data_IF_720252334788
#
_entry.id   IF_720252334788
#
_cell.length_a   1.000
_cell.length_b   1.000
_cell.length_c   1.000
_cell.angle_alpha   90.00
_cell.angle_beta   90.00
_cell.angle_gamma   90.00
#
_symmetry.space_group_name_H-M   'P 1'
#
loop_
_entity.id
_entity.type
_entity.pdbx_description
1 polymer ?
#
# COMPACT_ATOMS: atom_id res chain seq x y z
N UNK A 1 -16.89 19.12 -5.92
CA UNK A 1 -18.31 18.17 -5.79
C UNK A 1 -17.66 16.57 -4.87
N UNK A 2 -18.52 16.24 -4.42
CA UNK A 2 -17.95 14.38 -3.43
C UNK A 2 -17.65 13.91 -5.11
N UNK A 3 -16.30 13.21 -5.26
CA UNK A 3 -15.92 12.69 -5.89
C UNK A 3 -16.54 11.00 -5.98
N UNK A 4 -17.30 10.36 -6.33
CA UNK A 4 -17.71 8.93 -6.02
C UNK A 4 -17.08 7.84 -6.75
N UNK A 5 -16.40 7.02 -6.54
CA UNK A 5 -16.07 5.75 -6.96
C UNK A 5 -16.20 4.56 -7.15
N UNK A 6 -16.54 3.54 -7.60
CA UNK A 6 -16.76 2.24 -7.53
C UNK A 6 -15.89 1.61 -7.39
N UNK A 7 -15.38 1.43 -6.26
CA UNK A 7 -14.11 0.41 -6.31
C UNK A 7 -14.22 -1.06 -5.39
N UNK A 8 -13.67 -2.23 -5.51
CA UNK A 8 -13.45 -3.55 -4.42
C UNK A 8 -13.13 -2.85 -3.17
N UNK A 9 -13.06 -3.82 -2.08
CA UNK A 9 -12.49 -3.79 -0.72
C UNK A 9 -11.10 -3.27 -0.57
N UNK A 10 -9.98 -4.44 -1.61
CA UNK A 10 -8.63 -4.07 -1.04
C UNK A 10 -8.08 -3.00 -1.72
N UNK A 11 -8.63 -2.20 -2.79
CA UNK A 11 -8.54 -1.10 -3.52
C UNK A 11 -9.01 0.08 -2.82
N UNK A 12 -9.69 -0.03 -2.12
CA UNK A 12 -10.50 1.24 -0.74
C UNK A 12 -9.04 1.35 0.24
N UNK A 13 -9.29 -0.61 0.85
CA UNK A 13 -8.02 -0.60 1.83
C UNK A 13 -6.87 -0.01 1.85
N UNK A 14 -6.07 0.05 0.21
CA UNK A 14 -5.15 0.53 -0.18
C UNK A 14 -4.84 1.99 0.03
N UNK A 15 -5.78 2.40 -0.32
CA UNK A 15 -6.01 3.75 -0.79
C UNK A 15 -5.93 4.48 0.55
N UNK A 16 -6.38 4.27 1.42
CA UNK A 16 -6.51 4.78 2.70
C UNK A 16 -5.43 4.34 3.59
N UNK A 17 -4.42 2.97 3.02
CA UNK A 17 -3.29 2.94 3.83
C UNK A 17 -2.09 3.51 3.34
N UNK A 18 -2.33 3.51 2.08
CA UNK A 18 -0.80 4.24 0.95
C UNK A 18 -1.17 6.36 0.96
N UNK A 19 -2.16 6.62 1.43
CA UNK A 19 -2.56 8.01 1.97
C UNK A 19 -1.79 8.12 3.29
N UNK A 20 -2.28 7.31 4.05
CA UNK A 20 -1.78 7.19 5.85
C UNK A 20 -0.31 6.83 5.68
N UNK A 21 0.91 6.31 4.33
CA UNK A 21 1.89 5.73 5.16
C UNK A 21 3.18 6.28 4.58
N UNK A 22 3.95 6.31 5.10
CA UNK A 22 5.29 7.25 4.66
C UNK A 22 6.24 5.56 3.77
N UNK A 23 5.91 4.55 4.74
CA UNK A 23 6.20 3.23 4.69
C UNK A 23 5.35 2.64 4.22
N UNK A 24 5.64 1.33 3.61
CA UNK A 24 4.52 0.20 2.93
C UNK A 24 5.30 -1.41 2.75
N UNK A 25 5.18 -2.19 3.94
CA UNK A 25 6.15 -3.48 3.78
C UNK A 25 4.94 -4.49 3.36
N UNK A 26 5.29 -5.33 2.47
CA UNK A 26 3.92 -6.10 2.01
C UNK A 26 4.85 -7.56 1.77
N UNK A 27 3.92 -8.47 1.59
CA UNK A 27 4.38 -9.99 1.47
C UNK A 27 3.20 -10.59 0.87
N UNK A 28 3.07 -11.03 -0.60
CA UNK A 28 1.96 -11.31 -1.27
C UNK A 28 1.42 -13.17 -0.54
N UNK A 29 -0.16 -13.04 -0.22
CA UNK A 29 -0.78 -13.63 0.28
C UNK A 29 -2.25 -13.59 -0.06
N UNK A 30 -2.94 -14.92 -0.98
CA UNK A 30 -4.54 -14.42 -1.34
C UNK A 30 -5.00 -14.49 -0.11
N UNK A 31 -6.04 -13.31 0.27
CA UNK A 31 -6.83 -12.62 -0.89
C UNK A 31 -6.20 -11.43 -0.67
N UNK A 32 -5.31 -10.95 0.08
CA UNK A 32 -4.75 -9.94 0.57
C UNK A 32 -3.41 -9.09 -0.58
N UNK A 33 -2.94 -9.81 -1.50
CA UNK A 33 -2.30 -9.49 -2.16
C UNK A 33 -2.61 -8.50 -3.20
N UNK A 34 -3.60 -7.93 -3.82
CA UNK A 34 -3.88 -6.82 -4.65
C UNK A 34 -3.93 -5.63 -3.46
N UNK A 35 -4.20 -5.43 -2.29
CA UNK A 35 -3.83 -4.60 -1.87
C UNK A 35 -1.92 -3.90 -1.63
N UNK A 36 -1.23 -4.94 -1.86
CA UNK A 36 0.16 -4.80 -1.37
C UNK A 36 0.73 -4.02 -3.01
N UNK A 37 0.02 -5.08 -4.27
CA UNK A 37 0.01 -4.56 -5.60
C UNK A 37 -0.54 -3.18 -6.00
N UNK A 38 -1.56 -2.76 -5.48
CA UNK A 38 -1.94 -1.41 -5.54
C UNK A 38 -1.20 -0.02 -5.19
N UNK A 39 -0.52 -0.61 -4.12
CA UNK A 39 0.59 0.41 -3.37
C UNK A 39 1.65 0.70 -4.25
N UNK A 40 2.39 -0.42 -4.70
CA UNK A 40 3.24 -0.69 -5.33
C UNK A 40 3.54 0.40 -6.77
N UNK A 41 1.96 -0.43 -7.79
CA UNK A 41 2.03 0.70 -9.15
C UNK A 41 1.68 2.07 -8.05
N UNK A 42 1.24 2.49 -7.51
CA UNK A 42 0.98 3.77 -7.41
C UNK A 42 2.50 4.58 -6.43
N UNK A 43 3.53 3.55 -6.04
CA UNK A 43 4.59 4.25 -5.59
C UNK A 43 5.47 4.60 -7.10
N UNK A 44 5.60 3.56 -7.76
CA UNK A 44 5.41 3.37 -9.01
C UNK A 44 5.17 4.78 -10.35
N UNK A 45 4.11 4.70 -9.99
CA UNK A 45 3.60 5.93 -10.69
C UNK A 45 3.83 7.35 -10.02
N UNK A 46 4.64 7.63 -8.99
CA UNK A 46 5.41 8.36 -8.31
C UNK A 46 3.71 9.42 -7.91
N UNK A 47 2.74 8.65 -7.36
CA UNK A 47 1.55 9.18 -6.56
C UNK A 47 2.15 9.81 -4.98
N UNK A 48 1.50 10.74 -4.93
CA UNK A 48 2.37 10.94 -3.35
C UNK A 48 1.06 10.72 -2.35
N UNK A 49 1.37 10.32 -0.93
CA UNK A 49 0.69 10.13 0.32
C UNK A 49 0.18 11.44 0.33
N UNK A 50 -0.91 11.71 1.56
CA UNK A 50 -1.06 13.14 2.06
C UNK A 50 -0.35 13.77 2.42
N UNK A 51 0.68 13.38 2.65
CA UNK A 51 1.82 14.54 3.29
C UNK A 51 3.01 14.99 1.98
N UNK A 52 2.32 14.60 0.82
CA UNK A 52 3.30 14.55 -0.49
C UNK A 52 4.54 14.06 -0.54
N UNK A 53 4.65 13.55 0.10
CA UNK A 53 6.11 11.77 0.01
C UNK A 53 5.53 11.23 -1.39
N UNK A 54 6.32 10.47 -1.93
CA UNK A 54 5.63 8.96 -2.17
C UNK A 54 6.25 8.17 -1.28
N UNK A 55 4.95 6.73 -0.69
CA UNK A 55 5.57 6.02 0.02
C UNK A 55 6.55 5.15 -0.39
N UNK A 56 7.54 4.77 0.30
CA UNK A 56 8.31 3.69 0.16
C UNK A 56 7.65 2.28 0.17
N UNK A 57 7.72 1.93 -0.79
CA UNK A 57 7.10 0.05 -0.97
C UNK A 57 8.31 -0.84 -0.95
N UNK A 58 8.22 -2.26 -0.51
CA UNK A 58 9.36 -3.17 -0.25
C UNK A 58 8.60 -4.32 0.30
N UNK A 59 8.91 -4.99 -1.34
CA UNK A 59 8.36 -6.70 -0.73
C UNK A 59 9.63 -7.22 0.05
N UNK A 60 9.06 -8.37 1.03
CA UNK A 60 10.01 -9.30 2.09
C UNK A 60 9.83 -10.40 1.21
N UNK A 61 10.91 -11.42 2.09
CA UNK A 61 10.98 -12.60 1.81
C UNK A 61 9.32 -13.37 1.83
N UNK A 62 8.40 -13.09 3.62
CA UNK A 62 7.51 -13.90 4.01
C UNK A 62 7.22 -13.02 4.98
N UNK A 63 5.62 -13.10 5.62
CA UNK A 63 4.91 -12.19 6.04
C UNK A 63 5.92 -12.25 7.55
N UNK A 64 6.42 -12.77 8.14
CA UNK A 64 7.39 -12.64 9.67
C UNK A 64 8.28 -11.42 8.96
N UNK A 65 9.06 -11.49 7.96
CA UNK A 65 10.07 -10.09 7.31
C UNK A 65 9.61 -9.50 7.25
N UNK A 66 8.12 -8.90 6.77
CA UNK A 66 7.62 -8.03 6.67
C UNK A 66 7.09 -7.29 8.14
N UNK A 67 6.62 -8.46 8.92
CA UNK A 67 6.31 -7.99 10.50
C UNK A 67 7.57 -7.37 10.68
N UNK A 68 8.60 -7.78 10.67
CA UNK A 68 9.94 -7.17 11.39
C UNK A 68 10.58 -6.16 10.75
N UNK A 69 10.06 -5.60 9.72
CA UNK A 69 10.88 -4.81 8.93
C UNK A 69 9.82 -3.34 9.33
N UNK A 70 8.55 -3.91 9.77
CA UNK A 70 7.41 -2.61 9.99
C UNK A 70 7.79 -2.32 11.57
N UNK A 71 8.09 -3.01 12.15
CA UNK A 71 8.84 -2.61 13.49
C UNK A 71 9.64 -2.23 13.57
N UNK A 72 10.66 -1.77 12.99
CA UNK A 72 11.82 -1.46 12.91
C UNK A 72 11.44 0.07 12.41
#
# INVERSE_FOLDING_TARGET
>A
MPDYRMLDGNETAALVAYLASDVIVIYPIPPASPMGEFADQWASEGKPNAWGSVPTVVEMQSEGGAAGAVHG
#
